data_IF_341812156825
#
_entry.id   IF_341812156825
#
_cell.length_a   1.000
_cell.length_b   1.000
_cell.length_c   1.000
_cell.angle_alpha   90.00
_cell.angle_beta   90.00
_cell.angle_gamma   90.00
#
_symmetry.space_group_name_H-M   'P 1'
#
loop_
_entity.id
_entity.type
_entity.pdbx_description
1 polymer ?
#
# COMPACT_ATOMS: atom_id res chain seq x y z
N UNK A 1 -6.57 11.02 -1.58
CA UNK A 1 -5.54 10.04 -1.00
C UNK A 1 -3.96 10.41 -1.58
N UNK A 2 -3.62 10.34 -2.54
CA UNK A 2 -2.29 10.46 -3.60
C UNK A 2 -1.81 11.31 -3.07
N UNK A 3 -2.10 12.80 -2.67
CA UNK A 3 -1.51 13.52 -1.76
C UNK A 3 -0.63 13.35 -0.59
N UNK A 4 -1.79 12.90 0.48
CA UNK A 4 -1.13 12.14 1.99
C UNK A 4 0.02 10.87 1.44
N UNK A 5 -0.26 10.31 0.40
CA UNK A 5 1.10 9.23 0.13
C UNK A 5 1.95 10.32 0.03
N UNK A 6 2.00 11.18 -0.49
CA UNK A 6 3.25 12.25 -0.71
C UNK A 6 3.83 12.30 0.26
N UNK A 7 2.91 13.21 0.85
CA UNK A 7 2.98 13.61 2.46
C UNK A 7 3.84 12.61 3.63
N UNK A 8 3.71 11.34 3.19
CA UNK A 8 4.11 10.02 4.32
C UNK A 8 5.51 9.68 3.54
N UNK A 9 5.63 9.85 1.92
CA UNK A 9 6.86 9.06 1.46
C UNK A 9 7.66 10.55 1.90
N UNK A 10 7.68 11.77 1.94
CA UNK A 10 8.37 13.34 2.06
C UNK A 10 9.02 13.12 3.36
N UNK A 11 7.99 12.60 4.37
CA UNK A 11 8.46 12.00 5.81
C UNK A 11 9.39 10.65 5.72
N UNK A 12 9.80 9.51 4.99
CA UNK A 12 10.41 8.93 5.01
C UNK A 12 11.82 9.10 5.67
N UNK A 13 12.46 8.02 6.29
CA UNK A 13 13.53 7.95 6.92
C UNK A 13 14.58 7.04 6.56
N UNK A 14 15.74 7.10 6.68
CA UNK A 14 16.40 6.52 5.90
C UNK A 14 16.49 5.01 6.94
N UNK A 15 16.24 5.67 8.19
CA UNK A 15 16.01 3.46 9.30
C UNK A 15 15.01 2.77 8.69
N UNK A 16 14.29 3.33 7.98
CA UNK A 16 13.38 2.64 7.09
C UNK A 16 13.45 1.85 6.21
N UNK A 17 14.11 2.07 5.78
CA UNK A 17 15.19 1.51 4.27
C UNK A 17 14.95 -0.08 4.46
N UNK A 18 14.02 -1.02 3.48
CA UNK A 18 13.89 -2.12 3.80
C UNK A 18 12.82 -2.54 4.25
N UNK A 19 11.95 -1.82 4.93
CA UNK A 19 10.86 -2.28 5.31
C UNK A 19 9.49 -2.08 4.63
N UNK A 20 8.77 -2.97 5.01
CA UNK A 20 7.66 -3.93 4.26
C UNK A 20 6.62 -2.98 4.69
N UNK A 21 5.38 -2.37 3.97
CA UNK A 21 4.02 -1.82 4.46
C UNK A 21 3.30 -3.08 4.90
N UNK A 22 2.72 -3.55 5.83
CA UNK A 22 1.99 -4.45 6.57
C UNK A 22 0.33 -4.00 6.34
N UNK A 23 -0.04 -2.50 6.76
CA UNK A 23 -1.31 -2.07 7.03
C UNK A 23 -1.50 -0.73 6.11
N UNK A 24 -2.28 -0.28 5.22
CA UNK A 24 -2.87 1.10 5.25
C UNK A 24 -4.52 1.35 5.73
N UNK A 25 -4.19 2.65 5.80
CA UNK A 25 -5.63 3.56 6.31
C UNK A 25 -6.23 4.14 5.70
N UNK A 26 -7.09 4.46 5.40
CA UNK A 26 -7.55 6.18 4.44
C UNK A 26 -8.84 6.12 4.92
N UNK A 27 -9.28 7.40 5.69
CA UNK A 27 -10.50 7.34 5.87
C UNK A 27 -10.56 9.34 5.36
N UNK A 28 -11.90 9.51 5.25
CA UNK A 28 -12.42 11.09 4.35
C UNK A 28 -13.78 11.10 5.27
N UNK A 29 -13.66 12.06 6.05
CA UNK A 29 -14.98 12.86 6.56
C UNK A 29 -15.27 13.81 5.85
N UNK A 30 -16.88 13.94 6.16
CA UNK A 30 -17.59 15.32 5.80
C UNK A 30 -16.83 16.62 6.14
N UNK A 31 -16.75 17.23 4.73
CA UNK A 31 -15.91 18.71 5.03
C UNK A 31 -14.47 18.74 4.22
N UNK A 32 -14.12 20.05 5.21
CA UNK A 32 -13.01 20.57 3.98
C UNK A 32 -11.84 19.88 3.89
N UNK A 33 -11.31 19.61 2.70
CA UNK A 33 -9.91 18.37 3.03
C UNK A 33 -8.61 19.33 2.75
N UNK A 34 -8.93 21.04 2.38
CA UNK A 34 -7.92 22.46 2.78
C UNK A 34 -7.27 22.00 3.77
N UNK A 35 -5.61 22.53 3.41
CA UNK A 35 -4.89 23.17 4.92
C UNK A 35 -3.65 22.00 4.11
N UNK A 36 -2.64 21.99 5.33
CA UNK A 36 -1.31 21.63 5.27
C UNK A 36 -1.75 20.35 5.70
N UNK A 37 -0.69 19.20 5.53
CA UNK A 37 -0.12 18.28 5.87
C UNK A 37 0.25 17.99 7.02
N UNK A 38 -0.50 17.48 7.75
CA UNK A 38 0.77 17.15 9.20
C UNK A 38 0.88 15.93 9.60
N UNK A 39 2.40 15.42 9.32
CA UNK A 39 2.64 14.29 9.43
C UNK A 39 3.47 14.14 11.46
N UNK A 40 3.15 12.52 11.25
CA UNK A 40 3.09 12.49 12.74
C UNK A 40 3.95 10.71 12.72
N UNK A 41 5.20 10.12 13.61
CA UNK A 41 5.57 9.06 13.33
C UNK A 41 5.84 8.14 14.86
N UNK A 42 5.29 7.34 14.65
CA UNK A 42 6.09 6.26 16.37
C UNK A 42 6.02 4.77 15.68
N UNK A 43 6.42 4.69 17.39
CA UNK A 43 7.33 2.91 17.39
C UNK A 43 8.81 3.16 16.83
N UNK A 44 9.33 2.07 17.09
CA UNK A 44 10.95 1.87 16.39
C UNK A 44 11.07 0.46 15.84
N UNK A 45 10.52 -0.83 16.60
CA UNK A 45 10.70 -1.94 15.36
C UNK A 45 9.33 -2.07 14.48
N UNK A 46 7.85 -2.07 14.77
CA UNK A 46 6.89 -1.33 13.95
C UNK A 46 6.59 0.16 13.97
N UNK A 47 6.71 0.65 12.43
CA UNK A 47 6.51 1.86 12.63
C UNK A 47 5.41 2.42 12.17
N UNK A 48 5.03 2.93 13.32
CA UNK A 48 3.20 4.04 12.67
C UNK A 48 4.05 5.19 12.05
N UNK A 49 3.31 5.41 11.04
CA UNK A 49 3.62 6.95 10.05
C UNK A 49 1.81 6.99 9.69
N UNK A 50 1.37 8.26 10.36
CA UNK A 50 0.35 9.10 9.93
C UNK A 50 0.30 10.40 9.35
N UNK A 51 -0.81 10.48 8.48
CA UNK A 51 -0.54 12.11 7.90
C UNK A 51 -2.19 12.20 7.78
N UNK A 52 -2.77 13.52 8.44
CA UNK A 52 -3.71 14.36 8.10
C UNK A 52 -4.10 15.57 7.39
N UNK A 53 -4.53 15.90 6.75
CA UNK A 53 -5.18 17.24 5.92
C UNK A 53 -6.38 17.15 6.03
N UNK A 54 -7.22 18.17 6.33
CA UNK A 54 -8.53 18.95 7.02
C UNK A 54 -9.08 17.29 7.53
N UNK A 55 -10.19 17.09 7.19
CA UNK A 55 -10.98 15.74 7.51
C UNK A 55 -10.43 14.70 6.48
N UNK A 56 -9.06 14.56 6.02
CA UNK A 56 -8.62 13.21 5.68
C UNK A 56 -7.94 12.83 6.78
N UNK A 57 -7.69 11.55 6.45
CA UNK A 57 -6.47 10.80 7.36
C UNK A 57 -5.64 9.61 6.79
N UNK A 58 -4.62 9.25 6.84
CA UNK A 58 -3.81 8.69 6.40
C UNK A 58 -3.28 7.84 7.65
N UNK A 59 -2.88 6.25 7.40
CA UNK A 59 -1.51 6.02 8.57
C UNK A 59 -1.42 4.42 7.94
N UNK A 60 -0.29 4.58 7.85
CA UNK A 60 0.65 3.00 7.62
C UNK A 60 0.99 2.26 8.86
N UNK A 61 1.33 0.90 9.11
CA UNK A 61 2.40 0.21 9.41
C UNK A 61 3.14 -0.36 8.50
N UNK A 62 4.54 0.41 9.26
CA UNK A 62 5.12 -0.56 8.76
C UNK A 62 6.45 -1.65 9.78
N UNK A 63 6.80 -2.77 8.96
CA UNK A 63 7.02 -4.00 9.54
C UNK A 63 8.81 -4.07 9.17
N UNK A 64 9.57 -4.52 9.56
CA UNK A 64 11.07 -5.41 9.17
C UNK A 64 10.33 -6.63 8.61
N UNK A 65 11.11 -6.39 6.74
CA UNK A 65 10.78 -7.85 5.86
C UNK A 65 10.98 -9.30 6.81
N UNK A 66 10.34 -9.83 6.77
CA UNK A 66 9.79 -11.36 7.30
C UNK A 66 10.01 -12.28 6.17
N UNK A 67 11.06 -13.58 6.52
CA UNK A 67 10.64 -14.41 5.22
C UNK A 67 9.56 -15.67 5.72
N UNK A 68 8.31 -15.51 6.01
CA UNK A 68 7.73 -15.93 6.44
C UNK A 68 7.03 -16.64 5.28
N UNK A 69 6.65 -18.23 5.23
CA UNK A 69 6.12 -18.25 3.89
C UNK A 69 4.65 -17.97 3.91
N UNK A 70 4.33 -17.08 2.71
CA UNK A 70 3.22 -17.21 2.60
C UNK A 70 2.09 -18.49 2.76
N UNK A 71 1.21 -17.68 3.40
CA UNK A 71 -0.04 -19.46 2.90
C UNK A 71 -0.71 -19.40 2.05
N UNK A 72 -0.17 -20.57 1.22
CA UNK A 72 -0.73 -21.25 0.22
C UNK A 72 -2.64 -20.66 0.24
N UNK A 73 -3.03 -19.85 -0.49
CA UNK A 73 -4.58 -20.02 -0.99
C UNK A 73 -5.16 -20.67 -2.30
N UNK A 74 -5.14 -21.89 -2.36
CA UNK A 74 -5.72 -22.14 -3.75
C UNK A 74 -7.13 -20.89 -3.99
N UNK A 75 -6.28 -19.90 -4.10
CA UNK A 75 -7.73 -18.52 -5.07
C UNK A 75 -7.84 -18.86 -6.27
N UNK A 76 -8.85 -19.10 -6.30
CA UNK A 76 -9.63 -18.60 -7.78
C UNK A 76 -10.46 -17.41 -7.69
N UNK A 77 -9.69 -16.75 -8.34
CA UNK A 77 -9.92 -15.43 -8.65
C UNK A 77 -9.77 -14.91 -10.21
N UNK A 78 -10.34 -13.55 -10.77
CA UNK A 78 -10.13 -13.21 -11.89
C UNK A 78 -8.47 -12.42 -12.10
N UNK A 79 -8.12 -12.91 -13.17
CA UNK A 79 -6.61 -11.81 -13.45
C UNK A 79 -7.65 -10.42 -13.47
N UNK A 80 -6.41 -9.50 -12.39
CA UNK A 80 -6.76 -8.26 -12.27
C UNK A 80 -5.69 -7.24 -13.29
N UNK A 81 -4.52 -7.66 -12.83
CA UNK A 81 -3.63 -6.89 -13.20
C UNK A 81 -1.81 -7.33 -13.40
N UNK A 82 -0.90 -6.84 -13.88
CA UNK A 82 0.48 -7.33 -13.70
C UNK A 82 0.89 -6.16 -13.48
N UNK A 83 1.84 -5.71 -12.50
CA UNK A 83 2.77 -4.46 -12.44
C UNK A 83 4.42 -4.91 -12.76
N UNK A 84 4.50 -4.34 -14.65
CA UNK A 84 5.56 -4.38 -14.58
C UNK A 84 6.96 -3.70 -13.56
N UNK A 85 8.23 -3.91 -14.14
CA UNK A 85 9.32 -3.63 -12.79
C UNK A 85 9.80 -2.29 -13.57
N UNK A 86 9.83 -1.62 -14.79
CA UNK A 86 9.50 -0.13 -15.11
C UNK A 86 8.09 0.60 -14.54
N UNK A 87 6.94 0.26 -14.43
CA UNK A 87 6.30 0.41 -13.79
C UNK A 87 5.96 1.05 -12.03
N UNK A 88 6.85 0.14 -10.99
CA UNK A 88 6.72 0.07 -10.36
C UNK A 88 7.97 1.20 -9.67
N UNK A 89 8.85 0.78 -10.32
CA UNK A 89 10.03 2.53 -10.41
C UNK A 89 9.60 3.70 -10.68
N UNK A 90 9.26 3.17 -11.83
CA UNK A 90 8.13 5.09 -12.06
C UNK A 90 7.55 5.85 -11.24
N UNK A 91 6.18 4.69 -10.76
CA UNK A 91 5.72 4.73 -9.67
C UNK A 91 6.58 5.10 -8.36
N UNK A 92 7.08 4.91 -7.87
CA UNK A 92 7.93 5.33 -6.61
C UNK A 92 8.27 6.00 -7.20
N UNK A 93 9.30 6.93 -7.44
CA UNK A 93 9.66 7.69 -7.85
C UNK A 93 9.06 8.99 -8.01
N UNK A 94 7.59 8.99 -8.54
CA UNK A 94 7.13 9.87 -8.58
C UNK A 94 6.10 10.20 -7.74
N UNK A 95 5.79 9.46 -6.78
CA UNK A 95 5.11 9.33 -5.62
C UNK A 95 6.31 9.92 -3.93
N UNK A 96 7.73 10.44 -4.65
CA UNK A 96 9.01 10.34 -3.41
C UNK A 96 9.17 8.93 -2.70
N UNK A 97 8.71 8.23 -3.26
CA UNK A 97 9.15 6.84 -2.42
C UNK A 97 10.25 6.43 -2.26
N UNK A 98 11.73 6.67 -1.57
CA UNK A 98 12.84 6.33 -1.47
C UNK A 98 12.93 4.32 -1.15
N UNK A 99 12.41 3.84 -0.63
CA UNK A 99 12.61 2.70 -0.13
C UNK A 99 13.24 2.14 -1.24
N UNK A 100 14.36 1.11 -1.27
CA UNK A 100 15.16 0.84 -1.87
C UNK A 100 14.61 -0.32 -2.19
N UNK A 101 13.79 -1.54 -1.81
CA UNK A 101 13.08 -2.13 -2.07
C UNK A 101 12.06 -2.19 -3.79
N UNK A 102 11.61 -0.92 -3.81
CA UNK A 102 11.52 -0.59 -4.80
C UNK A 102 12.29 -0.09 -6.15
N UNK A 103 13.50 -0.32 -6.22
CA UNK A 103 14.36 0.28 -7.20
C UNK A 103 15.59 -1.01 -7.86
N UNK A 104 15.55 -2.08 -6.48
CA UNK A 104 16.21 -3.64 -6.90
C UNK A 104 15.65 -4.13 -8.32
N UNK A 105 16.23 -5.09 -8.75
CA UNK A 105 16.60 -5.86 -9.92
C UNK A 105 14.61 -6.72 -10.16
N UNK A 106 14.24 -7.03 -8.97
CA UNK A 106 13.09 -7.77 -8.55
C UNK A 106 12.17 -6.88 -7.58
N UNK A 107 11.96 -5.85 -8.11
CA UNK A 107 11.46 -4.60 -7.21
C UNK A 107 10.02 -5.67 -6.57
N UNK A 108 9.73 -5.18 -5.32
CA UNK A 108 8.59 -5.36 -4.91
C UNK A 108 7.25 -4.29 -4.98
N UNK A 109 6.18 -4.52 -5.52
CA UNK A 109 5.44 -3.50 -5.64
C UNK A 109 4.72 -2.72 -4.48
N UNK A 110 5.12 -1.26 -4.72
CA UNK A 110 4.65 -0.28 -3.51
C UNK A 110 3.24 -0.58 -2.93
N UNK A 111 2.96 -0.70 -1.64
CA UNK A 111 1.38 -0.89 -1.61
C UNK A 111 0.64 0.48 -1.70
N UNK A 112 1.38 1.40 -1.66
CA UNK A 112 0.60 2.91 -2.18
C UNK A 112 0.23 2.36 -3.86
N UNK A 113 0.83 1.70 -4.84
CA UNK A 113 0.49 1.67 -5.78
C UNK A 113 -0.70 0.41 -5.76
N UNK A 114 -0.93 -0.29 -5.36
CA UNK A 114 -1.62 -1.42 -5.64
C UNK A 114 -2.66 -1.02 -4.21
N UNK A 115 -2.76 0.03 -3.37
CA UNK A 115 -4.09 0.85 -2.92
C UNK A 115 -4.88 1.98 -4.17
N UNK A 116 -3.34 2.40 -4.80
CA UNK A 116 -4.58 3.32 -5.94
C UNK A 116 -4.80 2.78 -6.89
N UNK A 117 -4.51 1.56 -7.32
CA UNK A 117 -5.01 0.73 -8.57
C UNK A 117 -5.93 -0.40 -7.65
N UNK A 118 -6.47 0.03 -6.75
CA UNK A 118 -7.78 -0.72 -6.18
C UNK A 118 -8.82 0.21 -6.21
N UNK A 119 -8.12 1.60 -5.86
CA UNK A 119 -9.54 2.70 -5.80
C UNK A 119 -9.54 3.43 -6.98
N UNK A 120 -9.20 2.94 -7.67
CA UNK A 120 -9.41 3.55 -9.62
C UNK A 120 -10.85 3.64 -10.21
N UNK A 121 -11.43 4.60 -10.38
CA UNK A 121 -12.82 4.65 -10.59
C UNK A 121 -13.83 4.49 -9.98
N UNK A 122 -13.14 4.33 -8.01
CA UNK A 122 -14.29 4.39 -6.91
C UNK A 122 -14.51 5.48 -6.04
N UNK A 123 -15.56 5.86 -5.80
CA UNK A 123 -16.08 6.56 -4.78
C UNK A 123 -15.84 5.91 -3.75
N UNK A 124 -14.91 6.17 -2.81
CA UNK A 124 -15.00 5.94 -1.34
C UNK A 124 -14.51 6.76 -0.24
N UNK A 125 -15.40 6.36 1.29
CA UNK A 125 -14.72 7.40 2.10
C UNK A 125 -13.90 6.63 3.50
N UNK A 126 -13.48 5.65 3.13
CA UNK A 126 -12.74 4.60 3.51
C UNK A 126 -11.96 3.75 2.91
N UNK A 127 -10.80 3.25 3.31
CA UNK A 127 -9.64 2.53 2.39
C UNK A 127 -9.03 1.36 3.56
N UNK A 128 -9.19 0.26 3.33
CA UNK A 128 -8.07 -0.36 4.77
C UNK A 128 -7.84 -1.42 3.91
N UNK A 129 -6.30 -1.80 3.52
CA UNK A 129 -5.67 -2.62 3.13
C UNK A 129 -4.70 -3.04 4.12
N UNK A 130 -5.02 -4.63 4.19
CA UNK A 130 -3.32 -5.70 5.09
C UNK A 130 -2.85 -6.20 4.06
N UNK A 131 -1.90 -6.12 4.05
CA UNK A 131 -0.66 -6.90 3.27
C UNK A 131 -0.24 -7.86 3.98
N UNK A 132 -0.24 -9.35 3.34
CA UNK A 132 0.21 -10.07 3.93
C UNK A 132 1.66 -11.06 3.13
N UNK A 133 2.12 -11.09 2.09
CA UNK A 133 3.38 -11.33 1.52
C UNK A 133 3.43 -9.75 0.43
N UNK A 134 4.75 -9.74 0.31
CA UNK A 134 5.42 -9.05 -0.78
C UNK A 134 4.88 -9.47 -2.37
N UNK A 135 4.07 -8.43 -3.07
CA UNK A 135 3.86 -8.63 -4.18
C UNK A 135 4.98 -8.22 -4.96
N UNK A 136 5.67 -9.10 -6.09
CA UNK A 136 6.77 -9.14 -7.05
C UNK A 136 6.63 -8.25 -8.56
N UNK A 137 7.04 -7.71 -8.88
CA UNK A 137 6.85 -7.45 -10.46
C UNK A 137 6.53 -8.09 -10.81
N UNK A 138 5.75 -8.36 -12.37
CA UNK A 138 6.08 -9.61 -12.81
C UNK A 138 4.91 -10.35 -12.28
N UNK A 139 4.97 -10.50 -11.63
CA UNK A 139 4.17 -11.59 -10.98
C UNK A 139 2.33 -11.30 -11.53
N UNK A 140 1.61 -12.10 -11.87
CA UNK A 140 -0.44 -12.07 -12.03
C UNK A 140 -0.78 -12.28 -10.42
N UNK A 141 -1.55 -11.37 -10.90
CA UNK A 141 -2.59 -10.53 -9.81
C UNK A 141 -3.92 -11.34 -9.89
N UNK A 142 -4.59 -11.79 -8.89
CA UNK A 142 -5.80 -12.51 -9.01
C UNK A 142 -6.75 -11.54 -8.07
N UNK A 143 -8.10 -11.19 -8.22
CA UNK A 143 -9.20 -10.81 -7.40
C UNK A 143 -9.36 -11.97 -6.92
N UNK A 144 -10.20 -11.94 -6.02
CA UNK A 144 -11.38 -12.45 -5.32
C UNK A 144 -12.20 -11.57 -4.66
N UNK A 145 -13.69 -11.45 -4.33
CA UNK A 145 -14.29 -10.52 -3.93
C UNK A 145 -15.27 -11.59 -2.88
N UNK A 146 -15.63 -11.49 -1.82
CA UNK A 146 -16.11 -11.91 -0.64
C UNK A 146 -16.73 -11.09 0.10
N UNK A 147 -18.29 -10.69 -0.34
CA UNK A 147 -19.01 -9.74 0.62
C UNK A 147 -18.39 -8.43 0.31
N UNK A 148 -17.99 -7.30 1.20
CA UNK A 148 -17.14 -6.29 1.14
C UNK A 148 -15.75 -6.61 1.26
N UNK A 149 -14.79 -7.66 1.28
CA UNK A 149 -13.17 -7.61 1.24
C UNK A 149 -13.25 -8.35 -0.25
N UNK A 150 -12.06 -7.79 -0.61
CA UNK A 150 -11.10 -7.76 -1.85
C UNK A 150 -10.08 -8.59 -1.56
N UNK A 151 -9.73 -9.95 -1.42
CA UNK A 151 -8.49 -10.54 -1.47
C UNK A 151 -7.85 -10.39 -2.63
N UNK A 152 -6.21 -10.25 -2.60
CA UNK A 152 -5.34 -9.68 -3.60
C UNK A 152 -4.43 -11.20 -3.81
N UNK A 153 -3.95 -12.09 -4.69
CA UNK A 153 -3.47 -13.31 -4.25
C UNK A 153 -1.85 -13.26 -5.62
N UNK A 154 -0.93 -13.89 -5.82
CA UNK A 154 -0.26 -13.86 -6.68
C UNK A 154 -0.05 -15.68 -6.45
N UNK A 155 0.90 -16.26 -6.27
CA UNK A 155 0.75 -17.73 -5.89
C UNK A 155 0.31 -17.74 -4.44
N UNK A 156 0.29 -16.88 -3.44
CA UNK A 156 -0.04 -16.92 -1.92
C UNK A 156 -0.77 -15.59 -1.89
N UNK A 157 -1.65 -15.37 -0.69
CA UNK A 157 -2.42 -14.49 -0.36
C UNK A 157 -1.48 -13.07 -0.81
N UNK A 158 -1.46 -12.01 -0.82
CA UNK A 158 -0.86 -11.00 -1.19
C UNK A 158 -1.05 -9.98 0.02
N UNK A 159 -2.34 -9.57 -0.32
CA UNK A 159 -3.24 -9.04 0.55
C UNK A 159 -4.84 -8.92 0.07
N UNK A 160 -5.34 -8.48 1.52
CA UNK A 160 -6.93 -8.41 1.57
C UNK A 160 -7.50 -6.86 1.89
N UNK A 161 -8.19 -6.16 1.26
CA UNK A 161 -8.50 -4.85 1.24
C UNK A 161 -9.89 -4.89 1.37
N UNK A 162 -10.44 -4.05 1.63
CA UNK A 162 -12.05 -3.25 2.00
C UNK A 162 -12.15 -1.71 1.64
N UNK A 163 -13.38 -1.09 0.92
CA UNK A 163 -13.20 0.18 0.07
C UNK A 163 -14.93 0.31 0.79
N UNK A 164 -15.38 1.68 1.24
CA UNK A 164 -16.58 1.58 1.81
C UNK A 164 -16.57 3.77 1.27
#
# INVERSE_FOLDING_TARGET
MEELMKALCTAWKEEWQGMVMGVLRYSRGEGDTHGLCKVSCSGRWIVRVRVTKGTADMSILLFPPSEKAGKERNGQGSLWCRFSAEEVRSFSLSLGDHNAIHQILHPVVSGFQIALALAEGKNFNTFHIRFHHPLYAGEAVYLKKEGKTIYGFSQVLCFEAVIE
#
